data_IF_868308240356
#
_entry.id   IF_868308240356
#
_cell.length_a   1.000
_cell.length_b   1.000
_cell.length_c   1.000
_cell.angle_alpha   90.00
_cell.angle_beta   90.00
_cell.angle_gamma   90.00
#
_symmetry.space_group_name_H-M   'P 1'
#
loop_
_entity.id
_entity.type
_entity.pdbx_description
1 polymer ?
#
# COMPACT_ATOMS: atom_id res chain seq x y z
N UNK A 1 -11.53 3.41 16.55
CA UNK A 1 -11.19 4.12 15.36
C UNK A 1 -12.03 3.10 14.36
N UNK A 2 -13.13 3.26 14.24
CA UNK A 2 -13.47 2.37 13.03
C UNK A 2 -13.14 3.05 11.59
N UNK A 3 -13.23 2.08 10.69
CA UNK A 3 -13.06 2.09 9.26
C UNK A 3 -13.17 3.44 8.57
N UNK A 4 -14.11 4.29 8.45
CA UNK A 4 -14.31 5.35 7.92
C UNK A 4 -13.75 6.70 8.78
N UNK A 5 -13.60 6.74 9.77
CA UNK A 5 -12.77 7.72 10.78
C UNK A 5 -11.59 7.31 10.20
N UNK A 6 -10.76 6.43 10.12
CA UNK A 6 -9.05 6.28 9.15
C UNK A 6 -9.22 6.64 8.00
N UNK A 7 -10.05 6.82 7.37
CA UNK A 7 -10.33 6.82 5.48
C UNK A 7 -10.39 8.65 5.56
N UNK A 8 -11.23 9.17 7.07
CA UNK A 8 -11.45 10.69 6.84
C UNK A 8 -10.15 11.21 7.75
N UNK A 9 -9.62 10.71 8.02
CA UNK A 9 -8.04 11.37 8.96
C UNK A 9 -7.22 11.62 7.90
N UNK A 10 -7.14 10.45 7.17
CA UNK A 10 -6.21 10.37 5.46
C UNK A 10 -6.49 11.47 4.62
N UNK A 11 -7.74 11.99 4.48
CA UNK A 11 -8.12 12.85 3.66
C UNK A 11 -8.07 14.01 3.98
N UNK A 12 -8.44 14.42 5.35
CA UNK A 12 -8.09 15.61 6.31
C UNK A 12 -6.74 15.72 5.90
N UNK A 13 -6.01 14.66 6.62
CA UNK A 13 -4.47 15.51 6.35
C UNK A 13 -3.37 15.94 5.04
N UNK A 14 -4.28 15.00 3.97
CA UNK A 14 -3.88 15.46 2.83
C UNK A 14 -4.51 17.02 2.08
N UNK A 15 -6.00 17.02 2.76
CA UNK A 15 -6.27 18.68 1.98
C UNK A 15 -5.86 19.34 3.02
N UNK A 16 -5.03 19.43 4.26
CA UNK A 16 -4.46 20.47 5.19
C UNK A 16 -3.15 20.70 5.04
N UNK A 17 -2.14 19.58 4.29
CA UNK A 17 -0.91 19.74 3.83
C UNK A 17 -0.87 20.08 2.15
N UNK A 18 -2.03 20.49 1.42
CA UNK A 18 -2.32 21.05 0.42
C UNK A 18 -1.81 20.39 -0.93
N UNK A 19 -1.53 18.69 -0.32
CA UNK A 19 -1.37 17.61 -1.36
C UNK A 19 -2.62 17.13 -2.48
N UNK A 20 -2.39 18.03 -3.67
CA UNK A 20 -3.75 17.56 -4.61
C UNK A 20 -3.15 15.72 -5.15
N UNK A 21 -4.37 14.66 -5.08
CA UNK A 21 -4.55 13.65 -5.02
C UNK A 21 -5.48 13.56 -6.16
N UNK A 22 -5.64 12.70 -7.42
CA UNK A 22 -6.13 11.89 -7.68
C UNK A 22 -7.29 11.11 -7.07
N UNK A 23 -8.68 11.49 -7.14
CA UNK A 23 -9.93 11.19 -6.33
C UNK A 23 -9.27 10.32 -4.92
N UNK A 24 -9.26 11.80 -3.93
CA UNK A 24 -8.67 11.04 -2.18
C UNK A 24 -9.70 10.22 -1.93
N UNK A 25 -10.33 10.01 -2.25
CA UNK A 25 -11.22 8.74 -1.66
C UNK A 25 -10.60 7.42 -1.71
N UNK A 26 -9.81 7.08 -2.64
CA UNK A 26 -9.48 5.78 -3.64
C UNK A 26 -8.25 5.69 -2.49
N UNK A 27 -7.49 6.89 -3.06
CA UNK A 27 -6.18 6.96 -1.89
C UNK A 27 -6.61 6.35 -0.33
N UNK A 28 -6.96 7.30 -0.07
CA UNK A 28 -7.42 7.05 1.55
C UNK A 28 -7.94 5.81 1.61
N UNK A 29 -8.82 5.28 1.11
CA UNK A 29 -8.96 3.16 1.07
C UNK A 29 -7.75 2.37 0.64
N UNK A 30 -6.82 3.05 0.10
CA UNK A 30 -5.44 2.38 -0.37
C UNK A 30 -4.92 2.41 1.33
N UNK A 31 -4.41 3.50 1.64
CA UNK A 31 -3.78 3.63 3.16
C UNK A 31 -4.67 2.84 4.31
N UNK A 32 -5.65 3.46 4.48
CA UNK A 32 -6.71 2.03 5.10
C UNK A 32 -6.29 0.07 5.24
N UNK A 33 -6.35 0.10 3.80
CA UNK A 33 -6.01 -1.34 3.45
C UNK A 33 -4.51 -1.76 3.95
N UNK A 34 -3.92 -0.63 3.97
CA UNK A 34 -2.23 -0.77 3.87
C UNK A 34 -1.61 -1.09 5.41
N UNK A 35 -2.44 0.12 6.20
CA UNK A 35 -2.55 0.08 7.77
C UNK A 35 -3.06 -1.47 8.07
N UNK A 36 -4.28 -1.94 7.94
CA UNK A 36 -4.95 -2.95 8.05
C UNK A 36 -4.06 -4.48 8.35
N UNK A 37 -3.54 -4.63 7.08
CA UNK A 37 -2.20 -5.35 6.55
C UNK A 37 -1.11 -5.27 7.94
N UNK A 38 -0.87 -4.03 8.02
CA UNK A 38 0.57 -3.96 9.01
C UNK A 38 0.06 -4.45 10.34
N UNK A 39 -1.08 -4.67 10.30
CA UNK A 39 -1.79 -4.94 11.81
C UNK A 39 -1.99 -6.54 11.98
N UNK A 40 -1.96 -6.93 11.07
CA UNK A 40 -2.12 -8.48 11.06
C UNK A 40 -0.93 -9.14 11.34
N UNK A 41 0.30 -8.15 11.58
CA UNK A 41 1.51 -8.43 12.06
C UNK A 41 2.73 -9.23 11.00
N UNK A 42 2.71 -10.66 11.75
CA UNK A 42 3.84 -11.33 10.97
C UNK A 42 3.27 -12.43 10.13
N UNK A 43 1.33 -12.57 10.24
CA UNK A 43 0.75 -13.48 9.17
C UNK A 43 1.33 -12.95 8.11
N UNK A 44 1.48 -11.77 7.34
CA UNK A 44 1.92 -11.20 5.77
C UNK A 44 2.92 -10.64 5.95
N UNK A 45 3.43 -10.46 4.79
CA UNK A 45 5.03 -9.75 4.57
C UNK A 45 5.09 -8.18 4.75
N UNK A 46 3.73 -7.66 5.24
CA UNK A 46 3.25 -5.82 5.15
C UNK A 46 4.32 -5.49 6.18
N UNK A 47 4.20 -5.90 7.17
CA UNK A 47 4.51 -5.16 8.86
C UNK A 47 6.57 -5.14 8.19
N UNK A 48 7.10 -6.28 8.29
CA UNK A 48 8.35 -6.31 7.91
C UNK A 48 8.85 -5.43 6.73
N UNK A 49 8.17 -5.70 5.37
CA UNK A 49 8.20 -4.44 4.22
C UNK A 49 8.44 -2.93 4.71
N UNK A 50 7.43 -2.67 5.61
CA UNK A 50 7.37 -1.36 6.24
C UNK A 50 8.71 -1.22 7.05
N UNK A 51 9.21 -1.70 7.63
CA UNK A 51 9.74 -1.88 8.57
C UNK A 51 11.42 -1.43 8.42
N UNK A 52 11.45 -2.34 6.75
CA UNK A 52 12.50 -2.46 6.13
C UNK A 52 12.78 -1.14 5.08
N UNK A 53 11.77 -0.62 4.81
CA UNK A 53 11.61 0.53 3.89
C UNK A 53 12.26 1.96 5.06
N UNK A 54 11.50 1.80 6.22
CA UNK A 54 11.90 2.95 7.16
C UNK A 54 13.32 2.94 7.73
N UNK A 55 13.96 1.59 7.64
CA UNK A 55 15.55 1.28 8.02
C UNK A 55 16.34 1.79 6.75
N UNK A 56 15.82 1.92 5.52
CA UNK A 56 16.46 2.25 3.97
C UNK A 56 15.94 3.52 4.12
N UNK A 57 15.71 4.45 4.84
CA UNK A 57 15.36 5.82 5.01
C UNK A 57 14.24 6.58 4.56
N UNK A 58 12.86 5.72 4.27
CA UNK A 58 11.60 6.75 3.98
C UNK A 58 10.83 6.98 5.86
N UNK A 59 10.14 7.72 5.51
CA UNK A 59 9.36 8.32 6.62
C UNK A 59 8.31 7.05 6.58
N UNK A 60 7.34 6.94 7.86
CA UNK A 60 6.47 5.89 7.69
C UNK A 60 5.24 6.19 6.62
N UNK A 61 4.96 7.47 6.10
CA UNK A 61 3.56 8.07 5.58
C UNK A 61 4.72 7.54 4.18
N UNK A 62 5.78 8.20 3.34
CA UNK A 62 6.41 7.66 2.25
C UNK A 62 6.31 5.70 2.13
N UNK A 63 6.30 5.36 3.14
CA UNK A 63 6.79 3.83 3.40
C UNK A 63 5.08 3.39 3.10
N UNK A 64 4.17 3.63 3.80
CA UNK A 64 2.72 3.27 3.10
C UNK A 64 2.27 3.64 1.92
N UNK A 65 2.91 5.12 1.05
CA UNK A 65 2.73 5.54 -0.44
C UNK A 65 3.36 4.42 -1.39
N UNK A 66 4.13 4.06 -0.79
CA UNK A 66 5.42 2.60 -1.32
C UNK A 66 4.57 1.53 -1.75
N UNK A 67 4.15 0.83 -0.33
CA UNK A 67 3.61 -0.22 -0.14
C UNK A 67 2.05 -0.35 -1.04
N UNK A 68 1.64 1.07 -0.97
CA UNK A 68 0.26 1.15 -1.45
C UNK A 68 -0.03 1.15 -2.85
N UNK A 69 1.10 1.47 -3.66
CA UNK A 69 1.48 1.10 -4.88
C UNK A 69 1.29 0.10 -5.34
N UNK A 70 2.24 -1.06 -4.71
CA UNK A 70 2.00 -2.06 -4.81
C UNK A 70 0.77 -3.01 -5.15
N UNK A 71 -0.21 -2.96 -3.89
CA UNK A 71 -1.61 -2.88 -3.74
C UNK A 71 -2.30 -2.34 -4.84
N UNK A 72 -2.38 -1.95 -5.31
CA UNK A 72 -2.75 -0.72 -6.17
C UNK A 72 -2.34 -1.65 -7.66
N UNK A 73 -1.53 -1.90 -7.85
CA UNK A 73 -1.35 -2.66 -8.92
C UNK A 73 -1.60 -3.93 -8.76
N UNK A 74 -1.45 -5.35 -7.53
CA UNK A 74 -2.23 -6.11 -7.35
C UNK A 74 -3.61 -6.39 -7.96
N UNK A 75 -4.42 -5.20 -7.29
CA UNK A 75 -5.73 -5.31 -7.13
C UNK A 75 -6.48 -4.83 -8.75
N UNK A 76 -5.46 -3.65 -9.42
CA UNK A 76 -5.20 -4.05 -10.62
C UNK A 76 -5.60 -4.90 -11.66
N UNK A 77 -4.20 -5.50 -11.67
CA UNK A 77 -4.12 -6.95 -12.15
C UNK A 77 -5.37 -8.11 -11.90
N UNK A 78 -5.54 -8.34 -10.95
CA UNK A 78 -6.67 -9.24 -10.69
C UNK A 78 -8.05 -8.75 -11.30
N UNK A 79 -8.19 -7.68 -10.81
CA UNK A 79 -9.58 -7.20 -11.83
C UNK A 79 -9.51 -7.02 -12.83
N UNK A 80 -8.32 -6.95 -13.93
CA UNK A 80 -8.40 -6.52 -15.40
C UNK A 80 -8.00 -7.89 -15.96
N UNK A 81 -8.06 -8.98 -15.26
CA UNK A 81 -8.05 -10.42 -15.53
C UNK A 81 -9.26 -10.99 -16.53
N UNK A 82 -9.23 -11.52 -17.88
CA UNK A 82 -10.43 -11.66 -18.31
C UNK A 82 -11.02 -13.17 -18.25
N UNK A 83 -9.95 -14.28 -17.60
CA UNK A 83 -10.39 -16.05 -17.70
C UNK A 83 -10.07 -16.14 -15.87
N UNK A 84 -10.68 -17.35 -15.75
CA UNK A 84 -10.73 -17.62 -13.90
C UNK A 84 -9.24 -17.96 -13.28
N UNK A 85 -9.32 -17.84 -12.21
CA UNK A 85 -8.47 -18.25 -11.01
C UNK A 85 -7.72 -18.38 -11.82
N UNK A 86 -6.34 -17.72 -10.98
CA UNK A 86 -5.17 -18.59 -11.88
C UNK A 86 -4.94 -19.54 -10.77
N UNK A 87 -4.35 -20.60 -11.09
CA UNK A 87 -3.53 -21.66 -10.81
C UNK A 87 -2.65 -21.74 -9.34
N UNK A 88 -2.26 -20.34 -9.16
CA UNK A 88 -1.59 -20.32 -7.84
C UNK A 88 -2.23 -19.00 -7.41
N UNK A 89 -1.69 -19.21 -6.14
CA UNK A 89 -2.45 -18.30 -5.14
C UNK A 89 -2.07 -16.74 -5.35
N UNK A 90 -3.37 -15.75 -5.82
CA UNK A 90 -2.74 -14.29 -6.15
C UNK A 90 -2.11 -13.65 -5.30
N UNK A 91 -1.72 -13.52 -4.29
CA UNK A 91 -0.98 -13.72 -3.17
C UNK A 91 0.10 -13.64 -3.18
N UNK A 92 0.97 -14.91 -4.01
CA UNK A 92 2.16 -15.18 -3.82
C UNK A 92 2.94 -13.92 -4.71
N UNK A 93 2.28 -13.66 -6.11
CA UNK A 93 3.18 -12.41 -6.87
C UNK A 93 2.89 -10.96 -6.10
N UNK A 94 1.59 -11.01 -5.48
CA UNK A 94 1.75 -9.25 -4.14
C UNK A 94 3.15 -9.66 -3.29
N UNK A 95 3.00 -11.08 -2.46
CA UNK A 95 4.37 -10.92 -1.35
C UNK A 95 5.48 -10.87 -1.98
N UNK A 96 6.02 -11.45 -3.40
CA UNK A 96 7.13 -11.43 -4.02
C UNK A 96 7.50 -10.12 -4.08
N UNK A 97 6.07 -8.97 -4.71
CA UNK A 97 7.06 -7.46 -5.22
C UNK A 97 7.07 -6.94 -3.89
N UNK A 98 6.27 -6.92 -2.76
CA UNK A 98 6.32 -6.23 -1.74
C UNK A 98 8.32 -6.56 -0.89
N UNK A 99 8.17 -8.26 -1.29
CA UNK A 99 9.99 -8.48 -1.23
C UNK A 99 10.96 -7.49 -1.76
N UNK A 100 10.48 -7.22 -3.14
CA UNK A 100 11.68 -6.80 -3.61
C UNK A 100 11.37 -5.40 -3.53
N UNK A 101 10.29 -4.43 -3.45
CA UNK A 101 10.19 -2.97 -2.95
C UNK A 101 11.40 -2.61 -2.65
N UNK A 102 12.58 -1.50 -2.39
CA UNK A 102 13.45 -1.27 -2.33
C UNK A 102 13.16 0.75 -1.85
N UNK A 103 13.76 1.23 -0.80
CA UNK A 103 13.25 2.68 -0.84
C UNK A 103 14.09 3.07 -2.14
N UNK A 104 15.21 3.14 -2.62
CA UNK A 104 15.66 3.44 -3.65
C UNK A 104 14.99 3.48 -5.07
N UNK A 105 14.47 2.16 -5.18
CA UNK A 105 13.17 2.26 -6.15
C UNK A 105 12.41 2.76 -6.05
N UNK A 106 11.46 2.99 -4.98
CA UNK A 106 10.77 4.19 -4.73
C UNK A 106 10.98 5.26 -5.06
N UNK A 107 11.90 5.80 -4.60
CA UNK A 107 12.99 7.17 -4.52
C UNK A 107 12.75 7.92 -6.11
N UNK A 108 13.59 6.76 -6.96
CA UNK A 108 13.79 6.91 -8.65
C UNK A 108 12.39 6.71 -9.17
N UNK A 109 11.24 6.15 -8.74
CA UNK A 109 9.98 6.02 -9.33
C UNK A 109 8.67 7.18 -9.70
N UNK A 110 9.58 8.39 -8.48
CA UNK A 110 8.84 9.95 -8.45
C UNK A 110 9.40 11.05 -9.50
#
# INVERSE_FOLDING_TARGET
MDEQERINLVEQYHRRAGIRLPNVKVHAIIHAVVENQIALGDEIPVRRTLERLISEGLDRHDAIHAIGSVVAFHISDVVSRPEALPKENPHDAYYAALERLTADEWLQSG
#
